data_IF_599139675209
#
_entry.id   IF_599139675209
#
_cell.length_a   1.000
_cell.length_b   1.000
_cell.length_c   1.000
_cell.angle_alpha   90.00
_cell.angle_beta   90.00
_cell.angle_gamma   90.00
#
_symmetry.space_group_name_H-M   'P 1'
#
loop_
_entity.id
_entity.type
_entity.pdbx_description
1 polymer ?
#
# COMPACT_ATOMS: atom_id res chain seq x y z
N UNK A 1 12.94 9.14 2.18
CA UNK A 1 11.62 9.39 2.51
C UNK A 1 11.43 8.84 3.51
N UNK A 2 10.74 8.59 4.70
CA UNK A 2 10.66 7.84 5.72
C UNK A 2 9.56 6.98 5.25
N UNK A 3 9.21 5.89 5.83
CA UNK A 3 8.02 5.03 5.55
C UNK A 3 7.58 4.33 6.97
N UNK A 4 6.58 4.73 7.33
CA UNK A 4 6.06 4.21 8.59
C UNK A 4 4.59 3.06 8.10
N UNK A 5 4.51 2.00 9.09
CA UNK A 5 3.71 1.11 8.80
C UNK A 5 2.67 1.73 10.15
N UNK A 6 1.13 1.31 10.39
CA UNK A 6 0.28 1.83 11.17
C UNK A 6 0.35 0.28 11.86
N UNK A 7 -0.59 0.70 13.07
CA UNK A 7 -0.45 -1.07 13.85
C UNK A 7 -1.32 -2.13 13.48
N UNK A 8 -2.40 -1.37 12.64
CA UNK A 8 -2.99 -2.26 11.87
C UNK A 8 -2.68 -2.80 11.00
N UNK A 9 -1.48 -1.68 9.98
CA UNK A 9 -1.26 -2.83 8.57
C UNK A 9 0.23 -3.50 9.12
N UNK A 10 0.80 -3.49 10.50
CA UNK A 10 1.78 -4.29 10.85
C UNK A 10 0.84 -5.53 11.39
N UNK A 11 0.10 -5.62 11.88
CA UNK A 11 -0.59 -7.29 12.21
C UNK A 11 -1.50 -7.63 10.77
N UNK A 12 -1.67 -6.86 10.21
CA UNK A 12 -1.86 -7.60 8.80
C UNK A 12 -0.92 -8.49 7.94
N UNK A 13 0.10 -7.44 8.00
CA UNK A 13 1.18 -8.00 7.23
C UNK A 13 1.98 -9.19 8.25
N UNK A 14 1.73 -9.32 9.65
CA UNK A 14 2.20 -10.41 10.52
C UNK A 14 1.38 -12.03 9.97
N UNK A 15 -0.03 -11.52 9.88
CA UNK A 15 -1.42 -12.80 9.02
C UNK A 15 -0.62 -12.63 7.90
N UNK A 16 -0.11 -12.34 6.77
CA UNK A 16 0.70 -12.94 5.89
C UNK A 16 0.51 -14.32 5.63
N UNK A 17 0.84 -15.24 4.69
CA UNK A 17 1.77 -15.91 4.52
C UNK A 17 3.42 -15.37 3.46
N UNK A 18 4.29 -16.64 4.13
CA UNK A 18 5.24 -16.19 3.23
C UNK A 18 6.10 -14.92 2.13
N UNK A 19 5.31 -15.95 1.18
CA UNK A 19 5.29 -15.27 -0.33
C UNK A 19 4.35 -13.76 -0.27
N UNK A 20 3.21 -13.69 0.31
CA UNK A 20 2.69 -12.18 0.26
C UNK A 20 3.24 -11.27 1.30
N UNK A 21 4.15 -11.97 2.52
CA UNK A 21 4.56 -10.64 2.99
C UNK A 21 6.21 -10.38 1.92
N UNK A 22 6.85 -11.36 2.04
CA UNK A 22 8.01 -10.97 1.07
C UNK A 22 7.24 -9.99 -0.62
N UNK A 23 6.19 -10.16 -0.97
CA UNK A 23 5.55 -9.13 -1.73
C UNK A 23 5.30 -7.49 -1.06
N UNK A 24 5.02 -7.55 -0.27
CA UNK A 24 4.95 -6.08 0.88
C UNK A 24 6.00 -5.61 0.71
N UNK A 25 7.22 -6.29 1.29
CA UNK A 25 8.59 -6.03 1.53
C UNK A 25 9.28 -5.23 0.63
N UNK A 26 9.03 -5.95 -0.81
CA UNK A 26 9.44 -5.72 -1.98
C UNK A 26 8.77 -4.19 -2.15
N UNK A 27 7.55 -4.37 -2.17
CA UNK A 27 6.56 -3.01 -2.44
C UNK A 27 7.16 -1.60 -1.80
N UNK A 28 7.42 -2.48 -0.51
CA UNK A 28 7.75 -0.93 0.32
C UNK A 28 8.90 -0.49 -0.07
N UNK A 29 10.12 -0.87 -0.38
CA UNK A 29 11.09 -1.14 -1.02
C UNK A 29 11.49 -0.21 -2.35
N UNK A 30 10.20 -0.43 -3.72
CA UNK A 30 9.74 0.03 -4.77
C UNK A 30 8.96 1.33 -4.74
N UNK A 31 7.92 1.39 -3.57
CA UNK A 31 7.00 2.30 -3.48
C UNK A 31 8.22 4.08 -3.58
N UNK A 32 8.86 4.47 -2.84
CA UNK A 32 9.53 6.02 -2.56
C UNK A 32 9.83 6.08 -4.29
N UNK A 33 10.46 5.27 -4.73
CA UNK A 33 11.29 5.26 -6.35
C UNK A 33 9.91 5.77 -7.23
N UNK A 34 9.14 4.78 -7.23
CA UNK A 34 7.91 3.88 -8.24
C UNK A 34 6.83 5.79 -8.12
N UNK A 35 7.24 6.37 -6.88
CA UNK A 35 6.35 7.77 -6.75
C UNK A 35 6.91 8.85 -7.57
N UNK A 36 8.28 8.92 -7.69
CA UNK A 36 8.73 9.97 -8.30
C UNK A 36 8.81 9.44 -10.07
N UNK A 37 8.71 8.07 -10.62
CA UNK A 37 8.62 7.55 -11.98
C UNK A 37 7.22 7.42 -12.48
N UNK A 38 6.84 7.94 -13.20
CA UNK A 38 5.31 7.57 -14.08
C UNK A 38 5.07 6.16 -14.42
N UNK A 39 6.24 5.78 -14.85
CA UNK A 39 6.43 4.61 -16.05
C UNK A 39 6.64 3.45 -14.90
N UNK A 40 7.18 3.23 -13.61
CA UNK A 40 7.01 2.38 -12.46
C UNK A 40 5.91 2.46 -11.91
N UNK A 41 4.86 3.22 -12.12
CA UNK A 41 3.68 3.33 -11.02
C UNK A 41 2.86 2.29 -11.63
N UNK A 42 2.44 2.20 -13.08
CA UNK A 42 1.97 1.60 -14.18
C UNK A 42 2.64 -0.14 -13.86
N UNK A 43 3.55 -0.34 -13.35
CA UNK A 43 3.82 -1.77 -12.56
C UNK A 43 3.69 -1.73 -11.66
N UNK A 44 2.94 -1.06 -11.15
CA UNK A 44 2.72 -1.43 -9.13
C UNK A 44 1.23 -1.19 -9.38
N UNK A 45 0.73 -0.86 -10.59
CA UNK A 45 -1.32 -0.59 -10.30
C UNK A 45 -1.39 0.34 -9.24
N UNK A 46 -0.64 2.00 -9.28
CA UNK A 46 -0.70 2.51 -8.08
C UNK A 46 -2.14 3.55 -8.67
N UNK A 47 -2.33 3.79 -7.31
CA UNK A 47 -3.60 4.43 -8.22
C UNK A 47 -4.20 5.60 -6.94
N UNK A 48 -4.87 6.60 -6.91
CA UNK A 48 -5.67 7.67 -5.69
C UNK A 48 -6.66 7.16 -5.65
N UNK A 49 -7.40 6.36 -4.36
CA UNK A 49 -8.65 5.95 -4.19
C UNK A 49 -9.50 6.98 -3.85
N UNK A 50 -8.88 8.39 -2.69
CA UNK A 50 -9.68 8.94 -2.53
C UNK A 50 -8.85 10.83 -2.66
N UNK A 51 -10.05 11.50 -2.51
CA UNK A 51 -9.38 12.74 -2.61
C UNK A 51 -8.81 13.36 -1.68
N UNK A 52 -8.96 12.70 0.13
CA UNK A 52 -7.94 12.66 0.85
C UNK A 52 -6.42 12.29 0.71
N UNK A 53 -6.31 12.04 0.01
CA UNK A 53 -4.64 11.46 -0.46
C UNK A 53 -4.31 10.22 0.11
N UNK A 54 -5.57 9.38 -0.35
CA UNK A 54 -5.15 7.16 -0.01
C UNK A 54 -5.33 7.40 -1.05
N UNK A 55 -4.00 6.54 -1.44
CA UNK A 55 -3.47 5.77 -2.32
C UNK A 55 -3.41 4.09 -2.46
N UNK A 56 -3.70 3.41 -3.48
CA UNK A 56 -3.73 2.39 -3.41
C UNK A 56 -2.54 1.55 -4.53
N UNK A 57 -1.25 0.50 -3.89
CA UNK A 57 -0.67 -0.21 -4.77
C UNK A 57 -1.31 -1.99 -4.89
N UNK A 58 -1.07 -2.28 -6.08
CA UNK A 58 -1.75 -3.42 -6.22
C UNK A 58 -0.28 -4.46 -5.81
N UNK A 59 -0.81 -6.02 -5.28
CA UNK A 59 0.25 -6.83 -5.11
C UNK A 59 -0.34 -7.81 -5.61
N UNK A 60 0.06 -8.32 -6.93
CA UNK A 60 -0.68 -9.61 -7.31
C UNK A 60 -1.93 -9.48 -8.18
N UNK A 61 -2.65 -10.38 -8.03
CA UNK A 61 -4.18 -9.98 -8.40
C UNK A 61 -5.31 -10.03 -7.24
N UNK A 62 -4.75 -10.51 -5.65
CA UNK A 62 -5.81 -10.21 -5.05
C UNK A 62 -5.52 -9.51 -4.08
N UNK A 63 -4.10 -9.17 -3.54
CA UNK A 63 -4.07 -8.09 -2.62
C UNK A 63 -3.99 -6.92 -3.06
N UNK A 64 -3.96 -5.80 -1.70
CA UNK A 64 -3.54 -4.14 -2.31
C UNK A 64 -3.12 -3.64 -1.08
N UNK A 65 -2.24 -2.68 -1.12
CA UNK A 65 -1.69 -1.82 -0.14
C UNK A 65 -1.85 -0.31 -0.29
N UNK A 66 -2.67 -0.33 1.11
CA UNK A 66 -3.18 1.08 1.01
C UNK A 66 -2.34 2.43 2.02
N UNK A 67 -1.95 2.99 1.02
CA UNK A 67 -1.06 4.12 2.03
C UNK A 67 -1.54 5.28 1.71
N UNK A 68 -0.80 5.88 2.46
CA UNK A 68 -1.33 8.00 2.52
C UNK A 68 0.37 8.80 1.89
N UNK A 69 0.30 9.70 1.65
CA UNK A 69 1.43 9.90 0.90
C UNK A 69 1.90 11.47 1.96
N UNK A 70 2.92 12.04 2.50
CA UNK A 70 3.05 12.72 3.03
C UNK A 70 4.74 13.36 2.15
N UNK A 71 4.68 14.70 2.59
CA UNK A 71 6.27 15.22 1.10
C UNK A 71 7.78 14.32 1.78
N UNK A 72 7.46 13.99 3.17
CA UNK A 72 8.42 13.12 3.25
C UNK A 72 8.66 11.98 4.42
N UNK A 73 6.82 11.46 3.99
CA UNK A 73 6.52 10.31 5.06
C UNK A 73 5.41 9.56 4.00
N UNK A 74 5.78 8.19 3.75
CA UNK A 74 4.54 7.48 3.30
C UNK A 74 4.34 6.44 3.97
N UNK A 75 3.40 6.23 4.48
CA UNK A 75 2.38 5.57 5.75
C UNK A 75 1.54 4.49 5.03
N UNK A 76 2.00 3.79 5.46
CA UNK A 76 0.92 2.28 5.07
C UNK A 76 -0.25 1.76 6.11
N UNK A 77 -1.00 1.93 5.53
CA UNK A 77 -2.17 2.17 6.06
C UNK A 77 -2.82 0.54 6.70
N UNK A 78 -3.54 0.01 5.66
CA UNK A 78 -3.82 -1.05 5.29
C UNK A 78 -3.06 -2.15 4.10
N UNK A 79 -3.08 -3.60 4.72
CA UNK A 79 -3.02 -4.76 3.52
C UNK A 79 -3.89 -5.69 3.74
N UNK A 80 -4.39 -5.90 2.51
CA UNK A 80 -5.73 -6.66 2.03
C UNK A 80 -6.30 -6.72 1.30
N UNK A 81 -7.40 -7.61 1.19
CA UNK A 81 -7.74 -7.93 -0.57
C UNK A 81 -8.61 -6.65 -0.91
N UNK A 82 -9.78 -6.39 -2.04
CA UNK A 82 -9.95 -5.85 -2.56
C UNK A 82 -11.41 -4.91 -1.80
N UNK A 83 -11.76 -6.26 -0.84
CA UNK A 83 -13.07 -6.11 -0.24
C UNK A 83 -12.69 -5.47 1.15
N UNK A 84 -11.64 -6.10 1.27
CA UNK A 84 -10.98 -5.39 2.71
C UNK A 84 -11.10 -3.55 2.52
N UNK A 85 -10.02 -3.09 1.01
CA UNK A 85 -10.09 -2.23 0.66
C UNK A 85 -11.20 -1.37 1.15
N UNK A 86 -12.23 -2.02 0.35
CA UNK A 86 -13.60 -1.20 0.32
C UNK A 86 -14.41 -0.89 1.37
N UNK A 87 -14.24 -2.07 2.55
CA UNK A 87 -14.65 -1.64 4.13
C UNK A 87 -13.84 -0.67 4.71
N UNK A 88 -12.41 -0.72 4.18
CA UNK A 88 -11.83 0.38 4.97
C UNK A 88 -12.14 2.05 4.18
N UNK A 89 -12.48 1.81 3.12
CA UNK A 89 -13.37 3.81 2.63
C UNK A 89 -14.16 3.82 2.59
N UNK A 90 -15.37 2.88 3.29
CA UNK A 90 -16.55 3.20 4.40
C UNK A 90 -16.67 3.98 5.40
N UNK A 91 -15.53 3.46 5.72
CA UNK A 91 -15.38 3.79 7.19
C UNK A 91 -13.96 4.22 7.45
N UNK A 92 -13.18 4.92 7.08
CA UNK A 92 -11.76 5.12 7.13
C UNK A 92 -11.18 5.73 8.27
#
# INVERSE_FOLDING_TARGET
MKVALTERCQHAVRDLDDSRRAAVFDCILTLPRALGDPHAHAGLGIRKLHASGIWEARLGLRLRLVFTLEPQLLTLVLVGTHEDVRRFLRNP
#
